data_IF_857142442048
#
_entry.id   IF_857142442048
#
_cell.length_a   1.000
_cell.length_b   1.000
_cell.length_c   1.000
_cell.angle_alpha   90.00
_cell.angle_beta   90.00
_cell.angle_gamma   90.00
#
_symmetry.space_group_name_H-M   'P 1'
#
loop_
_entity.id
_entity.type
_entity.pdbx_description
1 polymer ?
#
# COMPACT_ATOMS: atom_id res chain seq x y z
N UNK A 1 -7.48 17.28 3.25
CA UNK A 1 -7.04 16.55 2.33
C UNK A 1 -8.12 17.09 0.90
N UNK A 2 -9.18 16.82 1.41
CA UNK A 2 -10.57 16.77 0.43
C UNK A 2 -10.64 18.30 0.00
N UNK A 3 -10.40 19.08 0.48
CA UNK A 3 -10.82 20.44 0.25
C UNK A 3 -9.35 21.89 0.18
N UNK A 4 -8.25 20.38 0.32
CA UNK A 4 -7.09 21.52 0.02
C UNK A 4 -6.23 21.02 -0.81
N UNK A 5 -6.02 22.18 -1.89
CA UNK A 5 -5.50 22.23 -3.27
C UNK A 5 -4.01 21.91 -2.99
N UNK A 6 -3.31 22.50 -1.81
CA UNK A 6 -1.93 22.16 -1.61
C UNK A 6 -1.45 20.90 -0.89
N UNK A 7 -2.55 20.29 -1.06
CA UNK A 7 -2.66 18.75 0.19
C UNK A 7 -2.52 18.00 -1.16
N UNK A 8 -1.47 16.81 -1.84
CA UNK A 8 -1.28 15.83 -2.17
C UNK A 8 -2.23 14.87 -2.26
N UNK A 9 -3.01 14.70 -3.07
CA UNK A 9 -4.06 13.57 -2.97
C UNK A 9 -3.08 12.07 -2.97
N UNK A 10 -2.42 11.53 -1.82
CA UNK A 10 -1.52 10.76 -1.48
C UNK A 10 -1.87 10.46 0.21
N UNK A 11 -2.33 8.85 0.21
CA UNK A 11 -2.57 8.73 1.38
C UNK A 11 -1.29 7.50 1.89
N UNK A 12 -1.05 7.55 3.04
CA UNK A 12 -0.14 6.29 3.59
C UNK A 12 -1.03 5.63 4.66
N UNK A 13 -1.58 4.46 4.50
CA UNK A 13 -2.44 3.90 5.71
C UNK A 13 -2.07 2.28 5.62
N UNK A 14 -1.37 2.05 7.19
CA UNK A 14 -0.75 0.56 7.01
C UNK A 14 -1.90 -0.48 7.60
N UNK A 15 -2.34 -1.12 6.40
CA UNK A 15 -2.90 -2.88 6.55
C UNK A 15 -2.35 -3.58 7.47
N UNK A 16 -0.56 -3.62 6.88
CA UNK A 16 -0.12 -4.97 8.11
C UNK A 16 -0.40 -5.96 7.83
N UNK A 17 -1.64 -6.49 7.81
CA UNK A 17 -2.45 -7.81 7.46
C UNK A 17 -3.74 -7.81 6.58
N UNK A 18 -4.00 -8.65 5.63
CA UNK A 18 -5.58 -8.60 5.23
C UNK A 18 -6.49 -10.02 5.78
N UNK A 19 -5.80 -10.49 6.80
CA UNK A 19 -6.68 -11.40 7.84
C UNK A 19 -6.92 -10.76 9.29
N UNK A 20 -7.86 -11.03 9.89
CA UNK A 20 -8.38 -10.67 11.29
C UNK A 20 -7.68 -11.31 12.08
N UNK A 21 -7.35 -12.68 11.96
CA UNK A 21 -6.71 -13.21 13.46
C UNK A 21 -5.37 -13.08 13.20
N UNK A 22 -4.21 -12.72 11.90
CA UNK A 22 -3.16 -12.13 12.30
C UNK A 22 -3.11 -10.88 12.50
N UNK A 23 -4.11 -9.75 12.27
CA UNK A 23 -3.89 -8.64 12.75
C UNK A 23 -4.34 -8.50 14.08
N UNK A 24 -5.16 -9.19 14.75
CA UNK A 24 -5.37 -9.34 16.22
C UNK A 24 -4.12 -9.81 16.66
N UNK A 25 -3.35 -10.49 16.33
CA UNK A 25 -2.11 -10.99 16.66
C UNK A 25 -1.06 -10.21 16.85
N UNK A 26 -0.81 -9.32 15.64
CA UNK A 26 -0.28 -7.78 15.62
C UNK A 26 -0.55 -7.24 16.82
N UNK A 27 -1.73 -7.37 17.05
CA UNK A 27 -2.52 -6.22 18.32
C UNK A 27 -3.23 -4.83 17.97
N UNK A 28 -3.83 -5.25 16.13
CA UNK A 28 -4.49 -3.87 15.80
C UNK A 28 -5.45 -3.52 16.15
N UNK A 29 -6.21 -2.79 16.62
CA UNK A 29 -7.31 -2.89 17.55
C UNK A 29 -8.68 -2.47 16.07
N UNK A 30 -8.49 -3.25 15.06
CA UNK A 30 -9.41 -2.76 13.89
C UNK A 30 -9.04 -4.58 12.68
N UNK A 31 -10.51 -4.47 12.23
CA UNK A 31 -10.50 -5.32 11.59
C UNK A 31 -10.10 -5.43 10.22
N UNK A 32 -10.00 -6.33 9.29
CA UNK A 32 -10.38 -6.26 7.55
C UNK A 32 -11.47 -5.63 7.23
N UNK A 33 -12.79 -5.46 7.87
CA UNK A 33 -14.25 -4.79 7.41
C UNK A 33 -14.12 -3.41 7.66
N UNK A 34 -13.21 -3.11 8.83
CA UNK A 34 -13.21 -1.78 9.02
C UNK A 34 -12.40 -0.82 8.23
N UNK A 35 -11.18 -2.15 8.45
CA UNK A 35 -10.36 -1.15 7.20
C UNK A 35 -11.04 -0.77 5.49
N UNK A 36 -11.29 -2.13 5.28
CA UNK A 36 -12.26 -1.86 3.77
C UNK A 36 -13.22 -0.11 3.83
N UNK A 37 -13.82 -0.53 4.56
CA UNK A 37 -14.58 0.53 5.23
C UNK A 37 -14.12 1.92 5.46
N UNK A 38 -12.82 2.33 5.36
CA UNK A 38 -12.16 3.30 5.17
C UNK A 38 -11.69 3.63 4.36
N UNK A 39 -11.09 2.68 3.47
CA UNK A 39 -10.42 3.14 2.35
C UNK A 39 -11.26 3.06 1.50
N UNK A 40 -12.70 2.23 1.18
CA UNK A 40 -13.89 2.68 0.50
C UNK A 40 -14.53 3.89 0.37
N UNK A 41 -14.20 4.78 2.14
CA UNK A 41 -15.05 6.06 1.86
C UNK A 41 -13.93 7.57 1.63
N UNK A 42 -12.69 7.06 1.87
CA UNK A 42 -11.35 7.50 1.46
C UNK A 42 -11.35 7.85 -0.30
N UNK A 43 -11.50 6.46 -0.80
CA UNK A 43 -11.48 6.71 -2.42
C UNK A 43 -13.11 7.48 -2.92
N UNK A 44 -14.31 7.50 -2.28
CA UNK A 44 -15.38 8.19 -2.16
C UNK A 44 -15.33 9.47 -2.29
N UNK A 45 -14.71 9.85 -1.14
CA UNK A 45 -14.41 11.57 -0.77
C UNK A 45 -13.18 11.76 -1.66
N UNK A 46 -12.54 11.55 -2.07
CA UNK A 46 -11.45 12.16 -2.51
C UNK A 46 -10.92 11.42 -3.81
N UNK A 47 -11.54 11.91 -4.93
CA UNK A 47 -11.47 11.47 -6.16
C UNK A 47 -9.79 11.47 -6.53
N UNK A 48 -9.35 10.29 -7.62
CA UNK A 48 -8.15 10.11 -8.13
C UNK A 48 -6.82 9.95 -6.80
N UNK A 49 -7.39 9.71 -5.53
CA UNK A 49 -6.27 9.94 -4.04
C UNK A 49 -5.52 8.57 -4.37
N UNK A 50 -4.36 8.57 -4.50
CA UNK A 50 -3.77 7.49 -4.16
C UNK A 50 -3.40 7.01 -3.11
N UNK A 51 -3.75 5.65 -2.77
CA UNK A 51 -3.67 4.77 -1.54
C UNK A 51 -2.25 4.02 -1.55
N UNK A 52 -0.87 4.25 -0.77
CA UNK A 52 -0.54 3.31 -0.71
C UNK A 52 -0.34 2.65 1.00
N UNK A 53 0.42 1.30 1.05
CA UNK A 53 0.10 0.26 2.14
C UNK A 53 1.37 -0.19 2.72
N UNK A 54 1.20 -0.49 3.90
CA UNK A 54 2.49 -1.44 4.20
C UNK A 54 1.80 -2.96 4.75
N UNK A 55 2.35 -4.26 4.20
CA UNK A 55 2.04 -4.97 4.34
C UNK A 55 2.94 -6.19 5.27
N UNK A 56 3.03 -6.70 5.96
CA UNK A 56 3.99 -7.46 6.71
C UNK A 56 3.80 -9.03 6.50
N UNK A 57 4.16 -10.07 5.93
CA UNK A 57 3.93 -11.36 5.71
C UNK A 57 5.35 -12.55 6.36
N UNK A 58 4.45 -13.57 6.62
CA UNK A 58 4.93 -14.51 7.76
C UNK A 58 5.05 -14.29 9.23
N UNK A 59 4.28 -13.49 9.86
CA UNK A 59 3.83 -13.27 10.92
C UNK A 59 3.63 -14.85 11.18
N UNK A 60 4.16 -14.72 12.75
CA UNK A 60 4.71 -16.02 13.53
C UNK A 60 2.66 -16.37 13.82
N UNK A 61 2.99 -17.82 13.27
CA UNK A 61 1.64 -18.29 13.15
C UNK A 61 0.47 -18.40 11.82
N UNK A 62 1.11 -17.33 11.07
CA UNK A 62 0.48 -16.80 9.78
C UNK A 62 0.64 -18.45 8.95
N UNK A 63 -0.44 -18.93 8.63
CA UNK A 63 -0.97 -19.70 7.75
C UNK A 63 -1.44 -19.50 6.30
N UNK A 64 -1.28 -20.40 4.93
CA UNK A 64 -1.35 -20.04 3.98
C UNK A 64 -2.97 -19.91 3.86
N UNK A 65 -3.68 -20.00 4.36
CA UNK A 65 -5.07 -19.40 4.62
C UNK A 65 -5.36 -18.19 4.90
N UNK A 66 -4.61 -17.40 5.80
CA UNK A 66 -4.06 -16.22 6.53
C UNK A 66 -3.54 -15.47 5.32
N UNK A 67 -2.84 -16.09 4.71
CA UNK A 67 -1.77 -15.50 3.66
C UNK A 67 -2.79 -15.11 2.25
N UNK A 68 -3.70 -16.23 2.26
CA UNK A 68 -4.47 -15.98 0.94
C UNK A 68 -5.51 -15.10 1.44
N UNK A 69 -6.73 -14.84 2.61
CA UNK A 69 -7.20 -13.96 2.81
C UNK A 69 -6.61 -12.40 2.95
N UNK A 70 -5.15 -12.10 2.82
CA UNK A 70 -3.91 -10.98 2.72
C UNK A 70 -4.38 -10.61 0.71
N UNK A 71 -4.08 -11.56 0.24
CA UNK A 71 -4.33 -11.60 -1.18
C UNK A 71 -5.93 -11.00 -1.85
N UNK A 72 -6.71 -11.56 -1.29
CA UNK A 72 -8.32 -11.46 -1.68
C UNK A 72 -8.46 -10.11 -0.92
N UNK A 73 -7.96 -9.53 0.61
CA UNK A 73 -8.16 -8.28 0.41
C UNK A 73 -7.47 -6.92 0.30
N UNK A 74 -6.51 -7.47 -0.09
CA UNK A 74 -4.87 -6.12 -1.24
C UNK A 74 -5.45 -6.08 -2.90
N UNK A 75 -6.00 -7.23 -2.96
CA UNK A 75 -6.59 -7.36 -4.26
C UNK A 75 -7.84 -6.76 -4.39
N UNK A 76 -9.37 -6.74 -3.80
CA UNK A 76 -9.93 -5.67 -3.51
C UNK A 76 -10.39 -4.55 -3.29
N UNK A 77 -9.15 -4.23 -2.27
CA UNK A 77 -8.94 -2.38 -2.13
C UNK A 77 -8.25 -1.64 -3.35
N UNK A 78 -7.39 -2.02 -4.06
CA UNK A 78 -6.73 -1.64 -5.12
C UNK A 78 -6.12 -0.52 -5.15
N UNK A 79 -4.34 -0.76 -3.81
CA UNK A 79 -3.83 0.33 -3.27
C UNK A 79 -2.84 0.49 -5.24
N UNK A 80 -2.45 1.79 -5.13
CA UNK A 80 -1.67 2.47 -5.94
C UNK A 80 0.04 2.03 -5.87
N UNK A 81 0.04 1.33 -4.33
CA UNK A 81 1.40 0.91 -3.91
C UNK A 81 1.62 0.47 -2.62
N UNK A 82 2.10 -0.81 -2.97
CA UNK A 82 2.60 -1.72 -1.42
C UNK A 82 3.74 -2.02 -1.13
N UNK A 83 4.17 -1.59 -0.20
CA UNK A 83 5.37 -1.70 0.56
C UNK A 83 4.96 -2.97 1.58
N UNK A 84 6.18 -4.55 1.05
CA UNK A 84 6.00 -5.67 1.33
C UNK A 84 7.37 -5.97 2.15
N UNK A 85 7.16 -6.59 3.68
CA UNK A 85 7.56 -6.82 4.50
C UNK A 85 7.99 -8.12 4.87
N UNK A 86 8.92 -9.14 5.05
CA UNK A 86 9.16 -10.17 5.69
C UNK A 86 9.38 -9.96 7.55
N UNK A 87 8.30 -10.63 7.74
CA UNK A 87 8.55 -10.28 9.40
C UNK A 87 9.57 -10.90 10.01
N UNK A 88 10.83 -10.37 10.62
CA UNK A 88 11.91 -10.55 11.00
C UNK A 88 12.00 -10.27 12.36
N UNK A 89 11.97 -11.72 13.59
CA UNK A 89 11.92 -11.27 14.78
C UNK A 89 13.30 -10.21 15.02
N UNK A 90 12.86 -9.74 16.25
CA UNK A 90 13.58 -8.58 16.98
C UNK A 90 13.68 -8.69 18.60
N UNK A 91 14.48 -8.97 19.43
CA UNK A 91 14.30 -8.85 20.59
C UNK A 91 13.76 -8.45 21.54
N UNK A 92 13.20 -8.79 22.29
CA UNK A 92 12.18 -8.25 23.47
C UNK A 92 10.93 -7.85 22.83
N UNK A 93 10.60 -8.12 21.76
CA UNK A 93 9.64 -8.28 20.93
C UNK A 93 8.83 -9.05 21.32
N UNK A 94 7.08 -9.18 21.88
CA UNK A 94 6.29 -10.46 22.31
C UNK A 94 6.28 -11.51 21.20
N UNK A 95 6.39 -11.17 19.63
CA UNK A 95 6.11 -11.73 18.05
C UNK A 95 7.46 -12.59 18.59
N UNK A 96 8.83 -12.14 18.88
CA UNK A 96 9.72 -12.75 18.75
C UNK A 96 9.94 -14.62 19.66
N UNK A 97 8.85 -13.87 20.49
CA UNK A 97 8.58 -15.16 21.74
C UNK A 97 7.44 -16.05 21.31
N UNK A 98 6.63 -15.92 20.43
CA UNK A 98 5.47 -16.68 19.67
C UNK A 98 5.72 -18.17 18.89
N UNK A 99 5.17 -18.51 19.44
CA UNK A 99 5.62 -20.43 18.44
C UNK A 99 5.09 -20.29 16.96
N UNK A 100 5.32 -20.92 16.35
CA UNK A 100 5.16 -21.06 15.32
C UNK A 100 5.78 -20.22 14.20
N UNK A 101 7.02 -20.10 14.17
CA UNK A 101 7.80 -18.85 13.43
C UNK A 101 7.38 -19.69 12.25
N UNK A 102 7.47 -18.91 11.09
CA UNK A 102 7.20 -18.91 9.71
C UNK A 102 8.40 -19.15 8.73
N UNK A 103 8.96 -20.24 7.99
CA UNK A 103 9.80 -20.33 7.56
C UNK A 103 10.46 -19.36 6.71
N UNK A 104 11.64 -19.49 6.24
CA UNK A 104 12.31 -18.21 5.44
C UNK A 104 11.47 -18.81 3.98
N UNK A 105 11.85 -19.69 3.68
CA UNK A 105 11.17 -20.13 2.41
C UNK A 105 9.35 -19.78 2.02
N UNK A 106 8.65 -20.10 2.89
CA UNK A 106 7.36 -19.61 2.88
C UNK A 106 7.36 -17.95 2.69
N UNK A 107 7.83 -17.30 3.87
CA UNK A 107 8.51 -15.43 3.76
C UNK A 107 8.27 -15.23 2.56
N UNK A 108 9.96 -16.11 1.55
CA UNK A 108 10.16 -15.57 0.49
C UNK A 108 8.87 -15.21 -0.60
N UNK A 109 8.28 -17.27 -0.54
CA UNK A 109 6.94 -17.46 -1.65
C UNK A 109 6.25 -16.00 -1.53
N UNK A 110 5.75 -15.81 0.11
CA UNK A 110 4.63 -15.18 0.24
C UNK A 110 4.93 -13.77 -0.13
N UNK A 111 5.90 -13.37 -0.03
CA UNK A 111 6.69 -12.13 -0.52
C UNK A 111 6.47 -11.98 -2.18
N UNK A 112 7.02 -12.59 -2.73
CA UNK A 112 6.94 -12.45 -3.99
C UNK A 112 5.72 -12.46 -4.82
N UNK A 113 4.99 -13.25 -4.45
CA UNK A 113 3.55 -13.34 -4.70
C UNK A 113 2.35 -12.51 -4.28
N UNK A 114 2.72 -11.31 -3.43
CA UNK A 114 2.36 -10.41 -2.71
C UNK A 114 3.01 -8.91 -3.33
N UNK A 115 4.09 -8.91 -3.96
CA UNK A 115 4.81 -7.50 -4.19
C UNK A 115 4.44 -8.07 -5.95
N UNK A 116 3.85 -9.00 -6.58
CA UNK A 116 3.12 -9.43 -7.87
C UNK A 116 1.80 -8.84 -8.20
N UNK A 117 1.13 -9.25 -7.06
CA UNK A 117 -0.21 -8.63 -7.21
C UNK A 117 0.11 -7.08 -7.02
N UNK A 118 0.52 -6.38 -5.93
CA UNK A 118 0.69 -5.05 -5.96
C UNK A 118 1.49 -4.33 -7.06
N UNK A 119 2.25 -4.84 -7.89
CA UNK A 119 2.93 -4.59 -9.31
C UNK A 119 1.68 -4.41 -9.90
N UNK A 120 1.30 -5.54 -9.96
CA UNK A 120 -0.14 -5.55 -11.31
C UNK A 120 -1.23 -4.99 -10.87
N UNK A 121 -1.63 -4.32 -9.39
CA UNK A 121 -2.79 -2.70 -9.35
C UNK A 121 -2.00 -1.39 -9.17
N UNK A 122 -1.18 -1.49 -9.09
CA UNK A 122 -0.02 0.09 -8.92
C UNK A 122 0.19 -0.20 -10.58
N UNK A 123 0.23 -1.16 -11.44
CA UNK A 123 -0.22 -0.46 -13.05
C UNK A 123 -1.29 -0.29 -13.36
N UNK A 124 -2.45 -1.11 -12.62
CA UNK A 124 -4.17 -0.64 -12.71
C UNK A 124 -4.17 0.82 -12.82
N UNK A 125 -3.72 1.23 -11.61
CA UNK A 125 -3.80 2.80 -11.09
C UNK A 125 -2.98 3.47 -11.68
N UNK A 126 -1.68 3.52 -12.32
CA UNK A 126 -1.02 4.38 -13.07
C UNK A 126 -1.72 4.35 -14.50
N UNK A 127 -2.09 3.08 -15.15
CA UNK A 127 -2.94 3.52 -16.41
C UNK A 127 -4.57 4.18 -16.87
N UNK A 128 -5.09 4.23 -14.83
CA UNK A 128 -6.42 5.50 -14.82
C UNK A 128 -5.44 7.15 -15.16
N UNK A 129 -4.56 6.93 -15.44
CA UNK A 129 -3.80 8.41 -15.15
C UNK A 129 -3.44 8.88 -16.93
N UNK A 130 -3.30 7.84 -17.53
CA UNK A 130 -3.05 8.04 -18.73
C UNK A 130 -4.17 9.01 -19.66
N UNK A 131 -3.96 10.02 -20.26
CA UNK A 131 -4.43 11.01 -20.90
C UNK A 131 -5.42 12.18 -20.23
N UNK A 132 -4.56 11.88 -18.74
CA UNK A 132 -4.87 13.52 -17.85
C UNK A 132 -3.62 14.48 -17.84
N UNK A 133 -3.99 15.44 -17.45
CA UNK A 133 -2.89 16.56 -17.32
C UNK A 133 -2.71 16.59 -15.88
N UNK A 134 -1.46 16.35 -15.86
CA UNK A 134 -1.29 16.03 -13.93
C UNK A 134 -0.06 17.11 -13.45
N UNK A 135 -0.43 17.33 -12.31
CA UNK A 135 1.54 18.41 -11.61
C UNK A 135 2.10 17.89 -12.21
N UNK A 136 3.56 18.34 -12.00
CA UNK A 136 4.49 17.49 -11.65
C UNK A 136 5.70 18.41 -11.21
N UNK A 137 6.80 17.98 -10.34
CA UNK A 137 7.76 18.72 -9.69
C UNK A 137 9.17 18.40 -10.15
N UNK A 138 9.58 18.80 -11.36
CA UNK A 138 11.15 18.47 -11.65
C UNK A 138 11.73 18.97 -10.56
N UNK A 139 12.42 18.01 -10.35
CA UNK A 139 13.69 17.20 -9.31
C UNK A 139 15.07 18.09 -9.78
N UNK A 140 15.05 17.78 -11.43
CA UNK A 140 16.36 17.60 -11.85
C UNK A 140 16.52 18.35 -13.76
N UNK A 141 17.33 19.11 -13.95
CA UNK A 141 17.42 19.75 -15.10
C UNK A 141 16.96 19.20 -15.98
N UNK A 142 15.78 19.00 -17.44
CA UNK A 142 15.66 18.57 -18.29
C UNK A 142 16.35 18.53 -19.86
N UNK A 143 17.28 17.82 -20.05
CA UNK A 143 18.30 18.43 -21.33
C UNK A 143 17.54 18.46 -22.06
N UNK A 144 16.63 17.82 -22.28
CA UNK A 144 15.41 18.05 -24.03
C UNK A 144 14.08 17.90 -23.09
N UNK A 145 13.25 19.05 -23.28
CA UNK A 145 12.11 19.11 -23.49
C UNK A 145 11.52 17.70 -24.76
N UNK A 146 11.58 16.68 -24.10
CA UNK A 146 10.05 15.71 -25.33
C UNK A 146 8.91 16.05 -25.36
N UNK A 147 8.34 16.13 -26.47
CA UNK A 147 6.93 16.57 -26.20
C UNK A 147 5.74 15.92 -25.27
N UNK A 148 6.57 15.20 -23.93
CA UNK A 148 5.66 14.48 -23.15
C UNK A 148 4.74 15.26 -22.06
N UNK A 149 5.81 16.71 -21.71
CA UNK A 149 5.32 17.39 -20.68
C UNK A 149 4.90 18.37 -20.87
N UNK A 150 3.39 18.62 -20.92
CA UNK A 150 3.02 20.67 -20.95
C UNK A 150 3.57 21.21 -19.90
N UNK A 151 4.20 21.59 -19.12
CA UNK A 151 5.01 22.64 -18.02
C UNK A 151 3.49 23.13 -17.48
N UNK A 152 3.34 22.54 -16.16
CA UNK A 152 2.20 23.31 -15.35
C UNK A 152 2.67 24.34 -14.61
N UNK A 153 2.64 25.66 -14.96
CA UNK A 153 3.29 26.96 -13.80
C UNK A 153 2.62 26.61 -12.58
N UNK A 154 3.57 26.01 -11.77
CA UNK A 154 3.25 26.25 -10.00
C UNK A 154 3.34 27.48 -9.67
N UNK A 155 2.15 28.14 -9.69
CA UNK A 155 2.20 29.75 -8.69
C UNK A 155 2.87 29.26 -7.26
N UNK A 156 4.31 30.35 -6.89
CA UNK A 156 4.56 29.95 -5.68
C UNK A 156 3.86 31.33 -5.02
N UNK A 157 2.94 31.07 -4.57
CA UNK A 157 2.45 32.33 -3.42
C UNK A 157 3.24 32.61 -2.92
N UNK A 158 3.70 33.60 -2.78
CA UNK A 158 4.55 34.49 -1.47
C UNK A 158 3.82 34.20 -0.31
#
# INVERSE_FOLDING_TARGET
MANNANVCRHLHIPLQSGDDEILARMKRRYNTRQFEELIIRIYRTIEGVAITSDVIVGFPGEKELHFQNTLNTVGKLGFAGIHVFKYSPRKGTPAAEMPDQVSPEEKEDRSKRLIELGNRLAHEYAGRQLGKDLQVLAEQPMRRMINCLRAIRIPISK
#
